data_IF_787365469506
#
_entry.id   IF_787365469506
#
_cell.length_a   1.000
_cell.length_b   1.000
_cell.length_c   1.000
_cell.angle_alpha   90.00
_cell.angle_beta   90.00
_cell.angle_gamma   90.00
#
_symmetry.space_group_name_H-M   'P 1'
#
loop_
_entity.id
_entity.type
_entity.pdbx_description
1 polymer ?
#
# COMPACT_ATOMS: atom_id res chain seq x y z
N UNK A 1 -53.62 45.87 65.10
CA UNK A 1 -53.60 44.51 66.25
C UNK A 1 -52.91 44.00 64.14
N UNK A 2 -51.82 44.24 64.34
CA UNK A 2 -50.25 44.61 63.55
C UNK A 2 -49.68 42.67 63.26
N UNK A 3 -49.70 43.67 61.92
CA UNK A 3 -49.15 42.58 60.82
C UNK A 3 -47.80 42.55 61.09
N UNK A 4 -47.50 41.58 61.33
CA UNK A 4 -45.76 41.38 61.19
C UNK A 4 -45.09 40.73 59.81
N UNK A 5 -44.71 41.66 58.81
CA UNK A 5 -43.94 41.29 57.94
C UNK A 5 -42.55 40.90 57.93
N UNK A 6 -42.51 39.87 57.48
CA UNK A 6 -41.09 38.66 57.26
C UNK A 6 -40.21 39.30 56.14
N UNK A 7 -39.58 40.22 56.40
CA UNK A 7 -38.68 40.35 54.76
C UNK A 7 -38.10 39.47 54.55
N UNK A 8 -37.66 38.86 53.40
CA UNK A 8 -36.34 38.31 52.81
C UNK A 8 -35.11 38.77 53.58
N UNK A 9 -34.13 38.05 53.65
CA UNK A 9 -32.72 38.40 53.71
C UNK A 9 -32.54 39.18 52.49
N UNK A 10 -31.14 40.18 52.70
CA UNK A 10 -30.24 41.17 51.66
C UNK A 10 -29.68 40.26 51.02
N UNK A 11 -29.39 39.76 49.61
CA UNK A 11 -28.14 39.57 49.31
C UNK A 11 -27.73 38.19 49.06
N UNK A 12 -28.18 37.83 47.54
CA UNK A 12 -27.34 36.69 46.65
C UNK A 12 -27.77 37.50 45.44
N UNK A 13 -26.79 38.48 44.98
CA UNK A 13 -26.64 39.23 43.52
C UNK A 13 -25.74 38.14 43.29
N UNK A 14 -26.04 37.13 41.62
CA UNK A 14 -24.65 36.38 41.18
C UNK A 14 -24.31 37.27 40.78
N UNK A 15 -23.02 37.29 40.80
CA UNK A 15 -21.92 38.00 39.95
C UNK A 15 -22.43 38.27 38.62
N UNK A 16 -22.04 39.24 37.78
CA UNK A 16 -22.34 39.10 36.04
C UNK A 16 -21.81 37.88 35.64
N UNK A 17 -22.22 37.59 34.86
CA UNK A 17 -21.28 36.47 33.81
C UNK A 17 -20.14 36.97 33.17
N UNK A 18 -18.98 36.63 33.65
CA UNK A 18 -17.78 37.60 33.26
C UNK A 18 -17.70 37.17 31.47
N UNK A 19 -17.71 38.64 31.38
CA UNK A 19 -17.71 39.49 29.65
C UNK A 19 -16.25 39.48 28.98
N UNK A 20 -15.74 38.24 29.02
CA UNK A 20 -14.16 38.61 28.73
C UNK A 20 -14.34 37.81 27.43
N UNK A 21 -15.41 37.42 26.69
CA UNK A 21 -15.74 36.96 25.35
C UNK A 21 -14.58 37.89 24.71
N UNK A 22 -13.19 37.36 24.70
CA UNK A 22 -12.43 37.83 23.31
C UNK A 22 -12.85 37.83 22.07
N UNK A 23 -13.38 38.80 21.99
CA UNK A 23 -14.16 38.56 20.39
C UNK A 23 -12.42 38.61 19.48
N UNK A 24 -12.02 38.17 19.06
CA UNK A 24 -11.19 37.68 18.16
C UNK A 24 -11.77 38.13 16.80
N UNK A 25 -11.36 39.77 17.14
CA UNK A 25 -12.05 40.48 15.88
C UNK A 25 -11.49 39.74 14.44
N UNK A 26 -13.00 39.72 13.97
CA UNK A 26 -12.51 39.46 12.18
C UNK A 26 -12.14 39.87 11.56
N UNK A 27 -11.32 41.07 12.19
CA UNK A 27 -10.41 42.05 10.98
C UNK A 27 -8.89 42.05 11.53
N UNK A 28 -8.84 40.85 11.98
CA UNK A 28 -7.44 40.64 11.88
C UNK A 28 -6.85 40.57 10.43
N UNK A 29 -5.95 41.68 9.79
CA UNK A 29 -5.84 41.47 8.59
C UNK A 29 -5.26 40.30 7.77
N UNK A 30 -5.82 40.02 6.91
CA UNK A 30 -5.34 38.60 6.01
C UNK A 30 -3.85 38.74 6.12
N UNK A 31 -3.38 37.91 6.37
CA UNK A 31 -1.36 37.73 6.29
C UNK A 31 -1.54 38.56 4.94
N UNK A 32 -0.32 39.14 4.68
CA UNK A 32 -0.17 39.84 3.17
C UNK A 32 -0.17 38.77 2.24
N UNK A 33 -0.44 38.92 1.40
CA UNK A 33 -0.09 37.71 0.22
C UNK A 33 1.56 37.64 -0.23
N UNK A 34 1.87 37.16 0.22
CA UNK A 34 3.21 37.01 -0.34
C UNK A 34 3.13 37.38 -1.73
N UNK A 35 4.10 37.98 -2.47
CA UNK A 35 4.55 38.16 -3.97
C UNK A 35 5.22 36.72 -4.49
N UNK A 36 4.26 36.18 -6.01
CA UNK A 36 4.95 35.00 -6.52
C UNK A 36 6.14 34.99 -6.54
N UNK A 37 7.23 35.80 -6.66
CA UNK A 37 8.65 35.81 -6.77
C UNK A 37 9.20 35.23 -5.62
N UNK A 38 8.42 35.40 -4.63
CA UNK A 38 9.05 34.84 -3.16
C UNK A 38 8.71 33.49 -3.07
N UNK A 39 7.37 32.67 -3.72
CA UNK A 39 7.44 31.30 -3.61
C UNK A 39 8.26 30.44 -4.51
N UNK A 40 9.08 30.96 -5.74
CA UNK A 40 9.87 30.07 -6.58
C UNK A 40 11.16 29.92 -5.65
N UNK A 41 11.16 30.22 -4.57
CA UNK A 41 12.87 29.85 -3.95
C UNK A 41 12.61 28.71 -3.30
N UNK A 42 11.74 28.52 -2.10
CA UNK A 42 11.41 27.45 -0.97
C UNK A 42 11.02 26.41 -2.50
N UNK A 43 9.97 26.36 -3.32
CA UNK A 43 9.80 25.60 -4.38
C UNK A 43 11.06 24.92 -4.85
N UNK A 44 11.92 25.56 -5.55
CA UNK A 44 13.19 25.63 -5.85
C UNK A 44 14.04 24.44 -5.10
N UNK A 45 14.13 25.16 -4.00
CA UNK A 45 15.00 24.51 -2.92
C UNK A 45 14.30 23.12 -2.58
N UNK A 46 12.91 22.52 -2.40
CA UNK A 46 12.36 21.43 -2.83
C UNK A 46 12.61 20.51 -3.81
N UNK A 47 12.55 21.14 -4.87
CA UNK A 47 12.89 20.05 -6.46
C UNK A 47 14.32 20.28 -6.12
N UNK A 48 15.29 20.78 -5.92
CA UNK A 48 16.72 20.85 -5.61
C UNK A 48 17.29 19.82 -4.62
N UNK A 49 16.76 19.44 -3.80
CA UNK A 49 16.72 18.17 -2.43
C UNK A 49 16.15 17.17 -3.38
N UNK A 50 15.15 16.86 -3.93
CA UNK A 50 14.60 15.84 -4.13
C UNK A 50 15.38 15.45 -5.75
N UNK A 51 15.93 16.14 -6.53
CA UNK A 51 17.00 16.25 -7.36
C UNK A 51 18.60 15.51 -6.76
N UNK A 52 18.57 16.07 -5.85
CA UNK A 52 20.49 15.89 -5.11
C UNK A 52 19.92 14.50 -4.80
N UNK A 53 19.03 14.11 -4.11
CA UNK A 53 18.37 12.93 -3.89
C UNK A 53 18.90 11.85 -4.68
N UNK A 54 18.39 11.84 -5.75
CA UNK A 54 18.49 11.69 -6.71
C UNK A 54 19.85 11.25 -7.33
N UNK A 55 20.56 11.79 -7.31
CA UNK A 55 22.21 12.17 -8.33
C UNK A 55 23.11 11.60 -7.24
N UNK A 56 23.18 11.78 -5.93
CA UNK A 56 23.77 11.60 -4.59
C UNK A 56 23.74 10.27 -3.78
N UNK A 57 22.54 10.49 -3.91
CA UNK A 57 21.73 8.54 -3.06
C UNK A 57 21.45 7.95 -4.55
N UNK A 58 20.25 7.58 -4.57
CA UNK A 58 19.57 6.93 -5.55
C UNK A 58 17.94 7.21 -6.24
N UNK A 59 18.28 7.32 -7.77
CA UNK A 59 16.58 7.63 -7.77
C UNK A 59 15.48 6.75 -7.52
N UNK A 60 16.06 5.63 -6.97
CA UNK A 60 14.60 4.90 -6.02
C UNK A 60 14.30 5.75 -4.38
N UNK A 61 15.26 6.03 -3.88
CA UNK A 61 14.82 7.06 -2.56
C UNK A 61 13.93 8.35 -3.48
N UNK A 62 14.58 8.66 -4.56
CA UNK A 62 13.63 9.73 -4.82
C UNK A 62 11.89 9.69 -4.76
N UNK A 63 12.07 8.60 -6.13
CA UNK A 63 10.64 8.03 -6.38
C UNK A 63 10.10 7.40 -5.39
N UNK A 64 10.61 6.69 -4.06
CA UNK A 64 9.95 6.23 -2.86
C UNK A 64 9.37 7.36 -2.20
N UNK A 65 9.98 8.72 -1.91
CA UNK A 65 9.52 9.97 -1.42
C UNK A 65 8.40 11.05 -2.08
N UNK A 66 8.60 10.28 -3.13
CA UNK A 66 7.38 11.32 -4.06
C UNK A 66 6.37 10.17 -3.85
N UNK A 67 6.84 9.04 -4.32
CA UNK A 67 5.40 8.18 -4.22
C UNK A 67 4.76 8.35 -2.65
N UNK A 68 5.08 8.31 -1.50
CA UNK A 68 4.62 8.79 -0.36
C UNK A 68 4.05 10.27 -0.33
N UNK A 69 4.49 10.99 -0.86
CA UNK A 69 3.79 12.74 -0.88
C UNK A 69 2.73 12.44 -1.99
N UNK A 70 2.44 11.80 -2.95
CA UNK A 70 1.48 11.76 -3.46
C UNK A 70 0.76 10.79 -2.43
N UNK A 71 0.91 9.28 -2.04
CA UNK A 71 -0.18 8.54 -1.33
C UNK A 71 -0.32 9.51 -0.04
N UNK A 72 -0.07 10.31 0.74
CA UNK A 72 -0.61 11.04 2.01
C UNK A 72 -1.80 12.02 1.11
N UNK A 73 -1.32 12.50 0.32
CA UNK A 73 -1.86 14.29 -0.37
C UNK A 73 -3.46 12.92 -1.41
N UNK A 74 -2.99 12.06 -1.34
CA UNK A 74 -4.70 11.39 -1.94
C UNK A 74 -5.08 10.35 -0.68
N UNK A 75 -4.70 10.30 0.54
CA UNK A 75 -5.33 9.67 1.39
C UNK A 75 -6.31 11.20 2.17
N UNK A 76 -5.54 12.41 2.33
CA UNK A 76 -6.29 13.86 2.71
C UNK A 76 -7.44 14.24 1.45
N UNK A 77 -6.92 13.80 0.16
CA UNK A 77 -8.02 13.96 -0.90
C UNK A 77 -9.23 13.25 -0.59
N UNK A 78 -8.90 11.93 -0.04
CA UNK A 78 -10.56 11.14 0.18
C UNK A 78 -11.20 11.90 1.39
N UNK A 79 -10.65 13.03 2.75
CA UNK A 79 -11.49 13.47 3.49
C UNK A 79 -11.67 14.82 3.21
N UNK A 80 -11.15 15.16 1.99
CA UNK A 80 -11.61 16.71 1.20
C UNK A 80 -13.02 16.32 0.67
N UNK A 81 -12.74 15.50 -0.72
CA UNK A 81 -14.25 14.79 -0.90
C UNK A 81 -15.42 15.09 -0.34
N UNK A 82 -14.95 13.99 0.98
CA UNK A 82 -16.02 13.08 1.63
C UNK A 82 -16.68 14.31 2.45
N UNK A 83 -15.64 15.39 3.13
CA UNK A 83 -16.61 15.97 3.89
C UNK A 83 -17.12 17.10 2.71
N UNK A 84 -16.74 17.74 1.84
CA UNK A 84 -17.50 18.38 1.01
C UNK A 84 -18.92 17.50 0.43
N UNK A 85 -19.01 16.26 0.21
CA UNK A 85 -19.89 15.81 -0.23
C UNK A 85 -20.77 15.77 0.71
N UNK A 86 -20.59 15.34 1.97
CA UNK A 86 -21.22 15.49 3.46
C UNK A 86 -21.60 16.96 3.90
N UNK A 87 -21.73 18.39 3.14
CA UNK A 87 -22.30 19.40 3.21
C UNK A 87 -21.10 20.23 4.46
N UNK A 88 -19.96 19.98 4.35
CA UNK A 88 -19.16 20.23 5.89
C UNK A 88 -18.21 21.02 5.19
N UNK A 89 -18.34 22.27 5.87
CA UNK A 89 -17.57 23.70 5.25
C UNK A 89 -15.88 23.08 5.69
N UNK A 90 -15.07 23.11 4.35
CA UNK A 90 -13.64 23.19 4.43
C UNK A 90 -12.92 24.33 3.93
N UNK A 91 -11.88 24.83 4.91
CA UNK A 91 -11.25 26.39 4.75
C UNK A 91 -9.89 25.85 4.17
N UNK A 92 -9.33 24.74 3.78
CA UNK A 92 -7.66 24.91 4.07
C UNK A 92 -7.22 23.37 2.90
N UNK A 93 -6.84 23.34 2.23
CA UNK A 93 -6.45 21.82 1.97
C UNK A 93 -5.08 22.21 1.23
N UNK A 94 -4.31 21.96 1.82
CA UNK A 94 -2.73 22.09 1.56
C UNK A 94 -1.77 20.58 1.82
N UNK A 95 -0.77 20.96 0.81
CA UNK A 95 0.57 19.94 0.63
C UNK A 95 1.67 20.72 2.07
N UNK A 96 1.98 19.52 2.58
CA UNK A 96 3.13 20.28 3.20
C UNK A 96 2.69 21.29 4.59
N UNK A 97 3.82 21.07 5.15
CA UNK A 97 3.56 21.93 6.67
C UNK A 97 4.15 23.31 6.67
N UNK A 98 4.21 24.10 7.70
CA UNK A 98 5.57 25.18 7.78
C UNK A 98 4.86 26.61 7.13
N UNK A 99 5.95 27.09 6.58
CA UNK A 99 5.30 28.61 6.09
C UNK A 99 5.02 28.29 4.84
N UNK A 100 4.02 28.93 3.89
CA UNK A 100 2.79 29.19 2.75
C UNK A 100 3.81 29.44 1.93
N UNK A 101 4.12 28.53 0.72
CA UNK A 101 5.07 28.80 -0.64
C UNK A 101 4.17 29.43 -1.26
N UNK A 102 3.01 28.92 -1.79
CA UNK A 102 2.32 29.06 -2.68
C UNK A 102 0.33 28.70 -2.21
N UNK A 103 -0.88 29.87 -2.48
CA UNK A 103 -2.15 29.38 -2.78
C UNK A 103 -2.62 30.00 -3.49
N UNK A 104 -4.13 29.39 -4.02
CA UNK A 104 -5.31 29.97 -4.29
C UNK A 104 -6.40 29.90 -3.64
N UNK A 105 -7.02 30.82 -3.65
CA UNK A 105 -8.24 30.56 -2.70
C UNK A 105 -9.59 30.68 -4.38
N UNK A 106 -10.34 29.40 -4.24
CA UNK A 106 -11.25 28.74 -4.95
C UNK A 106 -12.90 28.54 -4.18
N UNK A 107 -13.65 29.63 -3.97
CA UNK A 107 -14.54 30.06 -3.21
C UNK A 107 -14.45 29.93 -1.61
N UNK A 108 -14.93 28.74 -1.00
CA UNK A 108 -14.13 28.50 0.60
C UNK A 108 -13.03 28.27 0.95
N UNK A 109 -12.43 27.78 -0.16
CA UNK A 109 -11.45 26.97 -0.01
C UNK A 109 -10.00 26.79 -0.14
N UNK A 110 -9.00 27.72 0.69
CA UNK A 110 -7.75 27.75 0.58
C UNK A 110 -6.99 26.67 -0.12
N UNK A 111 -6.23 26.60 -1.33
CA UNK A 111 -5.30 25.37 -1.74
C UNK A 111 -4.03 25.60 -1.92
N UNK A 112 -3.21 25.08 -1.30
CA UNK A 112 -1.76 25.49 -1.75
C UNK A 112 -0.38 24.56 -1.38
N UNK A 113 0.49 24.90 -1.35
CA UNK A 113 2.07 24.14 -1.19
C UNK A 113 2.55 25.23 -0.10
N UNK A 114 3.10 24.06 1.28
CA UNK A 114 3.82 24.48 2.26
C UNK A 114 5.45 24.19 2.05
N UNK A 115 6.32 24.80 2.98
CA UNK A 115 7.82 24.73 2.32
C UNK A 115 8.28 23.11 2.83
N UNK A 116 7.63 22.24 3.92
CA UNK A 116 7.78 21.23 4.27
C UNK A 116 6.76 20.40 3.75
N UNK A 117 7.47 19.46 2.88
CA UNK A 117 7.12 18.35 2.08
C UNK A 117 6.44 16.79 3.03
N UNK A 118 6.33 17.12 4.03
CA UNK A 118 6.39 15.95 4.83
C UNK A 118 4.70 15.31 5.44
N UNK A 119 3.67 16.02 4.41
CA UNK A 119 2.99 15.91 4.56
C UNK A 119 1.43 16.61 3.86
N UNK A 120 0.12 15.98 3.84
CA UNK A 120 -0.84 16.92 3.76
C UNK A 120 -1.96 17.08 4.75
N UNK A 121 -2.92 18.84 4.60
CA UNK A 121 -3.81 18.18 5.46
C UNK A 121 -4.64 18.65 4.96
N UNK A 122 -6.19 18.63 5.18
CA UNK A 122 -7.48 19.39 5.03
C UNK A 122 -8.13 19.95 6.67
N UNK A 123 -8.47 21.30 6.48
CA UNK A 123 -9.34 22.12 7.48
C UNK A 123 -10.53 21.74 7.01
N UNK A 124 -11.52 21.02 8.16
CA UNK A 124 -12.71 20.84 8.43
C UNK A 124 -13.42 21.56 9.52
N UNK A 125 -14.20 22.61 9.59
CA UNK A 125 -14.63 23.47 10.74
C UNK A 125 -15.14 22.30 11.39
N UNK A 126 -15.32 22.56 12.94
CA UNK A 126 -15.59 22.04 14.09
C UNK A 126 -15.01 20.43 14.10
N UNK A 127 -14.36 19.90 13.82
CA UNK A 127 -13.75 18.90 14.18
C UNK A 127 -13.36 18.97 15.95
N UNK A 128 -12.74 20.07 16.31
CA UNK A 128 -12.65 20.27 17.47
C UNK A 128 -14.01 20.66 18.17
N UNK A 129 -14.27 20.30 19.70
CA UNK A 129 -15.02 21.03 20.16
C UNK A 129 -15.10 22.19 20.87
N UNK A 130 -13.74 22.71 20.82
CA UNK A 130 -13.55 24.03 21.34
C UNK A 130 -13.28 25.13 20.36
N UNK A 131 -13.34 24.91 19.45
CA UNK A 131 -13.22 25.22 18.40
C UNK A 131 -14.54 26.22 17.62
N UNK A 132 -13.97 27.65 18.14
CA UNK A 132 -14.93 28.82 17.92
C UNK A 132 -15.32 29.20 16.02
N UNK A 133 -16.84 28.73 15.93
CA UNK A 133 -17.22 28.59 14.50
C UNK A 133 -18.51 29.83 14.37
N UNK A 134 -18.09 30.60 13.69
CA UNK A 134 -19.57 31.92 13.45
C UNK A 134 -20.26 30.99 13.38
N UNK A 135 -21.73 31.80 13.92
CA UNK A 135 -23.03 30.93 14.19
C UNK A 135 -23.58 30.67 12.33
N UNK A 136 -23.16 31.69 11.84
CA UNK A 136 -23.80 31.05 10.35
C UNK A 136 -23.56 29.79 9.42
N UNK A 137 -22.31 29.25 10.42
CA UNK A 137 -21.25 27.98 9.39
C UNK A 137 -21.31 27.24 10.42
N UNK A 138 -22.30 27.32 11.67
CA UNK A 138 -22.49 25.83 12.75
C UNK A 138 -22.84 24.78 11.89
N UNK A 139 -24.24 24.96 11.32
CA UNK A 139 -24.97 23.97 10.62
C UNK A 139 -23.60 23.40 9.54
N UNK A 140 -22.90 23.76 9.32
CA UNK A 140 -21.58 22.85 8.24
C UNK A 140 -20.20 22.29 9.01
N UNK A 141 -20.48 22.78 10.69
CA UNK A 141 -19.56 21.83 11.08
C UNK A 141 -19.51 20.10 10.95
N UNK A 142 -18.12 19.60 11.39
CA UNK A 142 -18.20 18.24 11.16
C UNK A 142 -19.29 17.80 12.86
N UNK A 143 -18.90 18.75 14.18
CA UNK A 143 -19.69 18.35 15.25
C UNK A 143 -21.25 17.83 14.71
N UNK A 144 -21.89 18.92 14.12
CA UNK A 144 -22.85 19.32 13.99
C UNK A 144 -23.43 18.21 12.31
N UNK A 145 -22.99 16.85 11.88
CA UNK A 145 -23.23 15.85 11.12
C UNK A 145 -23.48 15.12 11.60
N UNK A 146 -24.66 14.15 10.98
CA UNK A 146 -25.13 12.85 11.16
C UNK A 146 -23.65 11.97 11.40
N UNK A 147 -23.83 10.70 12.47
CA UNK A 147 -23.05 9.78 12.74
C UNK A 147 -22.55 9.12 11.23
N UNK A 148 -22.99 8.99 10.27
CA UNK A 148 -22.84 8.30 9.13
C UNK A 148 -21.86 9.16 8.23
N UNK A 149 -22.23 10.60 8.40
CA UNK A 149 -21.27 12.00 7.29
C UNK A 149 -19.97 11.84 7.87
N UNK A 150 -19.53 11.70 9.41
CA UNK A 150 -18.82 11.99 10.28
C UNK A 150 -18.08 10.69 9.84
N UNK A 151 -18.66 9.44 10.10
CA UNK A 151 -17.51 8.36 9.60
C UNK A 151 -17.24 8.07 8.10
N UNK A 152 -18.18 8.23 7.11
CA UNK A 152 -18.12 8.31 6.28
C UNK A 152 -16.63 9.24 6.01
N UNK A 153 -16.12 10.55 6.26
CA UNK A 153 -15.36 11.85 6.48
C UNK A 153 -13.90 10.43 7.28
N UNK A 154 -14.08 9.68 8.12
CA UNK A 154 -13.23 9.10 8.79
C UNK A 154 -12.73 8.04 8.62
N UNK A 155 -13.10 7.52 7.58
CA UNK A 155 -12.86 6.52 6.77
C UNK A 155 -12.28 6.54 5.28
N UNK A 156 -12.73 7.90 4.85
CA UNK A 156 -12.27 8.47 3.84
C UNK A 156 -11.28 8.15 2.87
N UNK A 157 -9.63 8.59 3.91
CA UNK A 157 -8.48 8.42 3.82
C UNK A 157 -7.90 7.03 3.38
N UNK A 158 -8.40 6.64 4.54
CA UNK A 158 -7.72 4.59 4.34
C UNK A 158 -8.89 4.12 2.80
N UNK A 159 -9.97 4.49 2.64
CA UNK A 159 -10.71 4.07 1.43
C UNK A 159 -10.05 4.34 0.39
N UNK A 160 -9.52 5.83 0.32
CA UNK A 160 -8.42 6.36 -0.83
C UNK A 160 -7.33 5.11 -0.89
N UNK A 161 -6.72 4.83 -0.19
CA UNK A 161 -5.47 3.74 -0.18
C UNK A 161 -5.92 2.71 -0.47
N UNK A 162 -7.34 2.21 -0.30
CA UNK A 162 -7.77 0.73 -0.86
C UNK A 162 -7.96 0.87 -2.57
N UNK A 163 -8.17 2.48 -2.92
CA UNK A 163 -8.86 2.38 -4.12
C UNK A 163 -7.31 2.72 -4.92
N UNK A 164 -6.64 3.25 -4.58
CA UNK A 164 -5.28 3.24 -5.22
C UNK A 164 -4.78 2.33 -5.18
N UNK A 165 -4.61 1.32 -4.00
CA UNK A 165 -3.86 -0.36 -4.26
C UNK A 165 -4.45 -0.79 -5.26
N UNK A 166 -6.27 -0.89 -5.40
CA UNK A 166 -6.97 -1.28 -6.41
C UNK A 166 -6.54 -0.90 -8.16
N UNK A 167 -6.50 0.08 -7.94
CA UNK A 167 -5.90 0.75 -9.20
C UNK A 167 -4.58 0.47 -9.96
N UNK A 168 -3.65 -0.21 -8.72
CA UNK A 168 -2.40 -0.19 -9.54
C UNK A 168 -2.07 -1.75 -9.36
N UNK A 169 -3.15 -2.65 -8.55
CA UNK A 169 -3.34 -3.84 -9.17
C UNK A 169 -3.47 -4.06 -10.75
N UNK A 170 -4.73 -3.29 -10.92
CA UNK A 170 -5.27 -3.25 -12.19
C UNK A 170 -4.04 -3.22 -13.58
N UNK A 171 -3.43 -2.44 -13.31
CA UNK A 171 -2.33 -1.67 -13.74
C UNK A 171 -1.08 -2.55 -13.97
N UNK A 172 -0.63 -3.38 -12.39
CA UNK A 172 0.56 -4.48 -12.65
C UNK A 172 -0.41 -5.47 -13.34
N UNK A 173 -1.14 -5.67 -13.38
CA UNK A 173 -1.58 -6.90 -14.03
C UNK A 173 -2.11 -7.24 -15.61
N UNK A 174 -2.57 -6.08 -15.94
CA UNK A 174 -2.59 -5.47 -17.55
C UNK A 174 -1.49 -5.12 -17.86
N UNK A 175 -0.56 -4.49 -17.49
CA UNK A 175 0.79 -3.91 -18.19
C UNK A 175 1.93 -4.90 -17.86
N UNK A 176 2.02 -5.52 -16.69
CA UNK A 176 3.40 -6.18 -16.51
C UNK A 176 3.07 -8.08 -16.84
N UNK A 177 1.72 -7.94 -15.82
CA UNK A 177 1.43 -9.24 -16.23
C UNK A 177 1.50 -10.45 -14.90
N UNK A 178 0.70 -11.54 -14.91
CA UNK A 178 0.91 -12.35 -14.10
C UNK A 178 1.95 -13.50 -13.81
N UNK A 179 2.49 -13.74 -13.17
CA UNK A 179 3.83 -15.65 -13.71
C UNK A 179 2.18 -16.35 -13.46
N UNK A 180 1.77 -17.16 -14.54
CA UNK A 180 0.78 -18.31 -14.17
C UNK A 180 1.56 -19.97 -14.56
N UNK A 181 1.48 -20.51 -13.32
CA UNK A 181 1.86 -21.92 -12.66
C UNK A 181 1.83 -22.77 -14.03
N UNK A 182 0.85 -22.29 -15.23
CA UNK A 182 0.58 -23.17 -16.38
C UNK A 182 1.63 -22.62 -17.50
N UNK A 183 2.39 -21.23 -17.53
CA UNK A 183 3.31 -20.57 -18.40
C UNK A 183 4.78 -21.04 -18.38
N UNK A 184 5.03 -21.91 -17.12
CA UNK A 184 6.94 -22.47 -17.09
C UNK A 184 7.34 -22.96 -18.32
N UNK A 185 8.42 -22.43 -18.01
CA UNK A 185 9.45 -22.82 -18.76
C UNK A 185 10.82 -23.38 -17.86
N UNK A 186 12.07 -24.15 -19.18
CA UNK A 186 12.84 -24.75 -18.37
C UNK A 186 13.69 -23.65 -18.07
N UNK A 187 14.07 -22.82 -17.13
CA UNK A 187 15.15 -22.12 -17.15
C UNK A 187 16.83 -22.09 -17.01
N UNK A 188 16.92 -23.67 -16.79
CA UNK A 188 18.05 -24.29 -17.22
C UNK A 188 18.05 -25.46 -17.09
N UNK A 189 19.03 -26.17 -17.67
CA UNK A 189 19.47 -28.13 -17.68
C UNK A 189 20.58 -27.87 -16.67
N UNK A 190 20.99 -28.63 -15.55
CA UNK A 190 22.09 -29.40 -15.20
C UNK A 190 23.20 -29.94 -15.95
N UNK A 191 24.48 -29.82 -15.36
CA UNK A 191 25.38 -30.29 -15.83
C UNK A 191 25.53 -32.06 -15.67
N UNK A 192 25.44 -32.76 -16.60
CA UNK A 192 25.31 -34.44 -16.45
C UNK A 192 24.00 -35.10 -16.23
N UNK A 193 23.00 -34.06 -16.79
CA UNK A 193 21.74 -34.26 -16.09
C UNK A 193 21.29 -35.30 -17.34
N UNK A 194 20.25 -36.05 -16.85
CA UNK A 194 19.11 -36.78 -17.70
C UNK A 194 18.48 -35.92 -18.89
N UNK A 195 18.53 -34.53 -18.34
CA UNK A 195 17.69 -33.63 -19.43
C UNK A 195 19.06 -33.36 -20.15
N UNK A 196 20.33 -33.25 -19.70
CA UNK A 196 21.14 -32.90 -20.98
C UNK A 196 21.16 -33.70 -21.91
N UNK A 197 21.57 -34.99 -21.77
CA UNK A 197 21.70 -36.30 -22.54
C UNK A 197 20.46 -36.62 -23.27
N UNK A 198 18.96 -35.83 -23.00
CA UNK A 198 17.76 -35.89 -23.71
C UNK A 198 18.24 -34.71 -24.98
N UNK A 199 18.69 -33.60 -24.71
CA UNK A 199 19.14 -32.66 -25.35
C UNK A 199 17.57 -31.51 -25.25
N UNK A 200 17.46 -31.74 -23.96
CA UNK A 200 16.68 -30.68 -23.38
C UNK A 200 17.55 -29.10 -22.92
N UNK A 201 16.94 -28.19 -23.87
CA UNK A 201 17.20 -26.58 -23.39
C UNK A 201 16.90 -25.50 -22.46
N UNK A 202 17.77 -24.86 -22.43
CA UNK A 202 16.45 -23.43 -21.71
C UNK A 202 15.64 -22.72 -22.50
N UNK A 203 14.51 -22.68 -22.32
CA UNK A 203 13.11 -22.34 -23.34
C UNK A 203 12.69 -22.75 -23.26
N UNK A 204 12.96 -24.66 -23.32
CA UNK A 204 11.59 -25.45 -23.73
C UNK A 204 10.76 -25.61 -22.71
N UNK A 205 9.28 -26.47 -23.08
CA UNK A 205 8.50 -27.23 -21.87
C UNK A 205 8.09 -28.07 -22.31
N UNK A 206 8.20 -28.95 -21.44
CA UNK A 206 7.56 -30.30 -21.31
C UNK A 206 5.97 -30.54 -20.61
N UNK A 207 5.30 -30.61 -22.07
CA UNK A 207 3.85 -30.69 -22.67
C UNK A 207 3.52 -31.95 -22.09
N UNK A 208 3.87 -32.97 -22.02
CA UNK A 208 3.32 -34.55 -21.27
C UNK A 208 4.68 -35.47 -21.21
N UNK A 209 4.37 -36.32 -20.37
CA UNK A 209 5.44 -37.50 -19.86
C UNK A 209 4.42 -38.75 -19.62
N UNK A 210 5.15 -39.44 -20.52
CA UNK A 210 4.44 -40.79 -21.09
C UNK A 210 2.91 -40.96 -21.87
N UNK A 211 2.57 -39.59 -22.20
CA UNK A 211 1.26 -39.42 -22.95
C UNK A 211 0.42 -38.76 -21.77
N UNK A 212 1.18 -38.44 -20.48
CA UNK A 212 0.19 -38.02 -19.60
C UNK A 212 0.13 -36.06 -19.91
N UNK A 213 -0.68 -35.31 -19.41
CA UNK A 213 -0.16 -33.88 -20.22
C UNK A 213 0.05 -33.66 -19.20
N UNK A 214 1.21 -32.64 -19.20
CA UNK A 214 1.84 -31.55 -17.81
C UNK A 214 1.16 -30.16 -18.08
N UNK A 215 0.86 -29.66 -17.21
CA UNK A 215 0.33 -28.44 -16.84
C UNK A 215 0.65 -27.22 -16.11
N UNK A 216 1.47 -28.12 -15.03
CA UNK A 216 2.70 -27.13 -14.35
C UNK A 216 3.33 -27.64 -13.95
N UNK A 217 4.64 -26.96 -13.61
CA UNK A 217 6.35 -27.80 -13.22
C UNK A 217 5.93 -28.55 -11.85
N UNK A 218 4.91 -28.35 -11.04
CA UNK A 218 4.71 -29.35 -9.72
C UNK A 218 4.11 -30.60 -10.41
N UNK A 219 3.52 -30.66 -11.53
CA UNK A 219 3.06 -31.67 -11.73
C UNK A 219 3.88 -32.87 -12.68
N UNK A 220 5.04 -31.85 -12.73
CA UNK A 220 6.03 -32.58 -13.78
C UNK A 220 7.18 -32.91 -13.08
N UNK A 221 7.35 -32.11 -11.59
CA UNK A 221 8.35 -32.67 -10.56
C UNK A 221 7.43 -33.82 -9.51
N UNK A 222 6.43 -34.11 -9.75
CA UNK A 222 5.56 -35.35 -8.85
C UNK A 222 5.45 -36.67 -9.66
N UNK A 223 5.46 -36.60 -10.95
CA UNK A 223 5.86 -37.79 -12.11
C UNK A 223 7.20 -38.14 -12.35
N UNK A 224 8.21 -36.93 -12.46
CA UNK A 224 9.51 -37.69 -12.47
C UNK A 224 10.02 -38.09 -10.86
N UNK A 225 9.81 -37.68 -9.68
CA UNK A 225 10.00 -37.87 -8.56
C UNK A 225 9.80 -39.43 -8.14
N UNK A 226 8.18 -39.67 -8.77
CA UNK A 226 7.46 -41.47 -8.83
C UNK A 226 8.31 -42.43 -9.67
N UNK A 227 9.20 -42.20 -10.43
CA UNK A 227 9.72 -42.39 -11.49
C UNK A 227 11.31 -42.43 -11.39
N UNK A 228 11.94 -43.00 -10.26
CA UNK A 228 13.25 -43.30 -9.70
C UNK A 228 14.02 -44.75 -10.95
N UNK A 229 14.96 -44.01 -11.84
CA UNK A 229 15.68 -45.10 -12.94
C UNK A 229 14.89 -45.39 -13.72
N UNK A 230 13.87 -44.80 -14.40
CA UNK A 230 13.06 -45.47 -15.55
C UNK A 230 13.47 -44.08 -16.36
N UNK A 231 12.76 -45.01 -17.54
CA UNK A 231 12.97 -44.27 -19.14
C UNK A 231 11.41 -43.79 -18.89
N UNK A 232 11.34 -42.50 -19.63
CA UNK A 232 10.30 -42.28 -20.08
C UNK A 232 10.22 -40.96 -21.64
N UNK A 233 8.74 -41.19 -21.98
CA UNK A 233 8.48 -40.23 -23.40
C UNK A 233 8.49 -39.00 -23.08
N UNK A 234 9.24 -37.78 -22.97
CA UNK A 234 8.95 -36.35 -23.26
C UNK A 234 8.27 -35.96 -23.77
N UNK A 235 6.97 -35.09 -24.65
CA UNK A 235 6.80 -34.42 -25.27
C UNK A 235 7.46 -33.24 -25.03
N UNK A 236 7.85 -32.80 -25.63
CA UNK A 236 8.76 -30.85 -25.32
C UNK A 236 8.13 -30.39 -26.24
N UNK A 237 8.02 -28.80 -26.40
CA UNK A 237 7.47 -27.84 -27.08
C UNK A 237 8.73 -26.53 -26.69
N UNK A 238 9.57 -26.56 -28.11
CA UNK A 238 10.66 -25.39 -28.29
C UNK A 238 9.72 -23.82 -28.14
N UNK A 239 10.97 -23.15 -27.72
CA UNK A 239 10.39 -21.43 -28.47
C UNK A 239 9.53 -21.00 -29.30
N UNK A 240 9.79 -21.55 -30.22
CA UNK A 240 9.32 -21.35 -31.67
C UNK A 240 7.82 -22.32 -31.77
N UNK A 241 7.51 -22.88 -30.32
CA UNK A 241 6.48 -23.86 -30.67
C UNK A 241 6.27 -25.13 -31.62
N UNK A 242 7.39 -25.18 -32.07
CA UNK A 242 7.79 -26.95 -32.35
C UNK A 242 7.52 -27.65 -31.24
N UNK A 243 7.16 -29.08 -31.25
CA UNK A 243 7.22 -30.04 -30.65
C UNK A 243 8.07 -30.76 -31.18
N UNK A 244 8.78 -31.77 -30.56
CA UNK A 244 9.33 -32.67 -30.08
C UNK A 244 9.24 -34.25 -29.69
N UNK A 245 9.29 -35.66 -29.79
CA UNK A 245 9.17 -36.09 -28.48
C UNK A 245 10.94 -36.70 -28.16
N UNK A 246 11.08 -36.53 -27.25
CA UNK A 246 12.15 -37.42 -26.77
C UNK A 246 12.31 -38.30 -25.68
N UNK A 247 13.30 -38.87 -25.74
CA UNK A 247 13.57 -40.64 -24.31
C UNK A 247 14.40 -39.49 -23.60
N UNK A 248 14.07 -39.99 -22.26
CA UNK A 248 14.91 -39.45 -21.03
C UNK A 248 14.97 -40.67 -20.47
N UNK A 249 16.26 -40.93 -19.67
CA UNK A 249 16.62 -41.84 -18.63
C UNK A 249 16.74 -41.37 -17.46
N UNK A 250 15.80 -41.15 -16.18
CA UNK A 250 15.76 -40.52 -15.11
C UNK A 250 16.59 -40.88 -14.36
N UNK A 251 17.04 -40.18 -13.76
CA UNK A 251 18.30 -40.85 -12.68
C UNK A 251 17.52 -41.07 -11.22
N UNK A 252 18.00 -42.17 -10.66
CA UNK A 252 17.40 -42.89 -9.77
C UNK A 252 17.73 -42.12 -8.39
N UNK A 253 18.25 -41.23 -8.09
CA UNK A 253 18.50 -40.38 -7.13
C UNK A 253 18.55 -38.69 -7.38
N UNK A 254 18.23 -37.91 -6.96
CA UNK A 254 18.33 -36.81 -6.91
C UNK A 254 19.91 -36.16 -5.97
N UNK A 255 20.65 -35.09 -6.25
CA UNK A 255 21.79 -34.21 -6.09
C UNK A 255 22.21 -34.22 -4.21
N UNK A 256 20.76 -34.60 -3.64
CA UNK A 256 20.51 -34.61 -2.42
C UNK A 256 20.88 -36.07 -1.93
N UNK A 257 20.71 -36.99 -2.70
CA UNK A 257 21.25 -38.51 -2.00
C UNK A 257 19.64 -39.23 -2.14
N UNK A 258 18.83 -38.39 -2.30
CA UNK A 258 17.26 -38.74 -1.95
C UNK A 258 17.01 -39.91 -3.12
N UNK A 259 16.19 -41.18 -2.67
CA UNK A 259 15.93 -42.20 -3.63
C UNK A 259 15.12 -41.81 -4.17
N UNK A 260 14.75 -40.84 -5.59
CA UNK A 260 13.63 -40.34 -6.46
C UNK A 260 14.33 -40.34 -7.73
N UNK A 261 13.27 -40.14 -8.67
CA UNK A 261 13.69 -39.70 -9.66
C UNK A 261 13.40 -38.53 -10.01
N UNK A 262 14.58 -38.08 -10.88
CA UNK A 262 15.34 -36.78 -10.91
C UNK A 262 15.84 -36.73 -12.64
N UNK A 263 15.25 -35.11 -13.51
CA UNK A 263 15.84 -34.79 -14.57
C UNK A 263 16.95 -34.05 -14.89
N UNK A 264 16.92 -32.92 -13.91
CA UNK A 264 17.94 -31.77 -13.96
C UNK A 264 17.57 -30.87 -14.62
N UNK A 265 16.17 -30.20 -14.61
CA UNK A 265 15.89 -28.57 -15.04
C UNK A 265 15.60 -28.21 -14.13
N UNK A 266 15.62 -26.66 -13.91
CA UNK A 266 15.18 -25.89 -13.46
C UNK A 266 13.82 -25.36 -14.26
N UNK A 267 13.05 -24.22 -13.19
CA UNK A 267 11.23 -23.42 -13.67
C UNK A 267 11.91 -21.80 -13.81
N UNK A 268 11.32 -21.52 -14.97
CA UNK A 268 10.97 -19.68 -14.71
C UNK A 268 9.35 -19.82 -14.91
N UNK A 269 9.02 -18.94 -15.11
CA UNK A 269 7.62 -18.38 -15.11
C UNK A 269 7.44 -16.99 -16.28
N UNK A 270 7.05 -17.27 -17.04
CA UNK A 270 6.77 -16.10 -18.14
C UNK A 270 5.58 -15.37 -17.60
N UNK A 271 5.32 -14.31 -17.62
CA UNK A 271 4.57 -12.97 -17.56
C UNK A 271 3.63 -13.34 -18.73
N UNK A 272 2.26 -13.43 -18.58
CA UNK A 272 1.22 -13.41 -19.15
C UNK A 272 0.86 -12.26 -18.87
N UNK A 273 0.56 -11.53 -20.06
CA UNK A 273 -0.42 -10.28 -19.84
C UNK A 273 -1.79 -10.01 -19.91
N UNK A 274 -2.80 -9.75 -18.67
CA UNK A 274 -4.04 -10.28 -18.47
C UNK A 274 -5.06 -9.27 -19.41
N UNK A 275 -5.95 -9.39 -20.00
CA UNK A 275 -7.17 -8.45 -20.86
C UNK A 275 -7.34 -7.29 -19.88
N UNK A 276 -8.01 -5.92 -19.78
CA UNK A 276 -8.27 -5.29 -18.73
C UNK A 276 -9.55 -6.05 -18.03
N UNK A 277 -10.39 -6.92 -18.69
CA UNK A 277 -11.61 -7.56 -17.80
C UNK A 277 -11.11 -8.41 -17.13
N UNK A 278 -9.82 -9.52 -17.41
CA UNK A 278 -9.35 -10.11 -16.54
C UNK A 278 -8.57 -9.66 -15.82
N UNK A 279 -7.86 -8.35 -15.76
CA UNK A 279 -7.04 -7.62 -14.72
C UNK A 279 -8.17 -7.54 -14.03
N UNK A 280 -8.97 -6.85 -13.85
CA UNK A 280 -10.34 -6.23 -12.81
C UNK A 280 -10.55 -7.29 -12.23
N UNK A 281 -10.80 -8.52 -12.37
CA UNK A 281 -11.31 -9.69 -12.00
C UNK A 281 -10.16 -10.36 -10.97
N UNK A 282 -9.36 -10.26 -12.03
CA UNK A 282 -7.73 -11.15 -10.64
C UNK A 282 -7.76 -9.68 -9.92
N UNK A 283 -7.81 -8.56 -10.22
CA UNK A 283 -7.32 -7.43 -9.14
C UNK A 283 -8.27 -8.02 -7.91
N UNK A 284 -9.71 -7.90 -7.86
CA UNK A 284 -10.56 -8.39 -7.06
C UNK A 284 -9.96 -9.53 -6.04
N UNK A 285 -9.80 -10.60 -6.74
CA UNK A 285 -9.27 -12.07 -6.31
C UNK A 285 -8.30 -11.73 -5.39
N UNK A 286 -6.96 -11.19 -6.24
CA UNK A 286 -6.07 -10.38 -5.44
C UNK A 286 -5.95 -9.64 -4.49
N UNK A 287 -6.59 -8.91 -4.06
CA UNK A 287 -6.42 -7.96 -3.58
C UNK A 287 -7.42 -8.60 -1.63
N UNK A 288 -8.48 -9.13 -2.41
CA UNK A 288 -8.88 -10.04 -0.93
C UNK A 288 -7.97 -11.40 -0.44
N UNK A 289 -7.16 -11.62 -1.52
CA UNK A 289 -6.29 -12.83 -0.65
C UNK A 289 -5.05 -12.00 -0.25
N UNK A 290 -4.56 -10.71 -0.29
CA UNK A 290 -3.54 -10.30 -0.14
C UNK A 290 -4.05 -9.78 1.18
N UNK A 291 -5.47 -9.21 1.34
CA UNK A 291 -6.21 -8.75 2.95
C UNK A 291 -6.28 -9.58 3.51
N UNK A 292 -6.95 -11.23 3.46
CA UNK A 292 -6.92 -12.10 3.93
C UNK A 292 -5.87 -12.35 4.97
N UNK A 293 -5.00 -12.91 4.22
CA UNK A 293 -3.39 -13.09 4.17
C UNK A 293 -2.20 -12.28 5.18
N UNK A 294 -3.10 -10.66 5.11
CA UNK A 294 -2.18 -9.91 6.11
C UNK A 294 -3.51 -10.19 7.41
N UNK A 295 -4.29 -10.14 7.33
CA UNK A 295 -5.31 -10.30 8.66
C UNK A 295 -5.21 -11.65 9.32
N UNK A 296 -4.81 -12.53 8.61
CA UNK A 296 -4.40 -14.17 8.93
C UNK A 296 -2.93 -13.96 9.59
N UNK A 297 -2.00 -13.22 9.00
CA UNK A 297 -0.57 -13.27 9.66
C UNK A 297 -0.27 -12.28 10.72
N UNK A 298 -1.31 -11.42 10.92
CA UNK A 298 -1.25 -10.37 11.96
C UNK A 298 -2.00 -11.70 13.51
N UNK A 299 -3.04 -12.27 12.67
CA UNK A 299 -3.58 -13.04 13.68
C UNK A 299 -3.08 -14.03 14.71
N UNK A 300 -1.68 -14.55 13.50
CA UNK A 300 -0.58 -15.52 13.75
C UNK A 300 0.31 -14.95 14.64
N UNK A 301 0.83 -13.94 14.22
CA UNK A 301 2.02 -13.13 15.01
C UNK A 301 1.46 -12.97 16.66
N UNK A 302 0.28 -12.11 16.42
CA UNK A 302 -0.50 -12.17 17.83
C UNK A 302 -0.58 -13.48 19.03
N UNK A 303 -0.98 -14.67 18.11
CA UNK A 303 -1.38 -15.40 18.54
C UNK A 303 -0.67 -16.12 19.84
N UNK A 304 -0.77 -16.53 20.95
CA UNK A 304 0.40 -17.26 21.87
C UNK A 304 1.15 -18.02 21.39
N UNK A 305 1.28 -18.82 20.60
CA UNK A 305 2.27 -19.57 19.54
C UNK A 305 3.23 -18.69 18.61
N UNK A 306 2.74 -17.57 18.67
CA UNK A 306 3.69 -16.64 17.57
C UNK A 306 4.10 -15.68 18.63
N UNK A 307 3.82 -15.09 19.93
CA UNK A 307 4.57 -14.03 21.18
C UNK A 307 5.42 -15.33 21.90
N UNK A 308 5.03 -16.42 21.57
CA UNK A 308 6.54 -17.53 22.51
C UNK A 308 7.27 -17.44 21.31
N UNK A 309 6.97 -17.95 20.22
CA UNK A 309 8.51 -18.05 19.03
C UNK A 309 8.91 -16.64 19.10
N UNK A 310 8.34 -15.57 18.53
CA UNK A 310 8.80 -14.32 18.94
C UNK A 310 10.03 -14.14 20.11
N UNK A 311 10.05 -13.96 21.43
CA UNK A 311 10.64 -14.11 22.68
C UNK A 311 11.79 -15.11 22.81
N UNK A 312 11.01 -16.63 22.12
CA UNK A 312 12.58 -17.77 21.71
C UNK A 312 13.20 -16.69 20.49
N UNK A 313 13.10 -16.64 19.74
CA UNK A 313 14.27 -16.01 18.59
C UNK A 313 15.01 -14.62 19.19
N UNK A 314 14.36 -13.68 19.97
CA UNK A 314 14.99 -12.59 21.12
C UNK A 314 15.97 -13.52 22.20
N UNK A 315 15.60 -14.12 22.96
CA UNK A 315 16.61 -14.93 23.88
C UNK A 315 17.35 -16.09 23.82
N UNK A 316 16.88 -16.78 22.45
CA UNK A 316 18.41 -17.84 21.87
C UNK A 316 19.03 -17.27 20.52
N UNK A 317 19.52 -16.31 20.66
CA UNK A 317 20.00 -15.59 19.37
C UNK A 317 21.41 -16.42 19.32
N UNK A 318 21.82 -17.17 18.41
CA UNK A 318 22.72 -17.57 18.17
C UNK A 318 23.94 -16.89 18.59
N UNK A 319 24.79 -17.05 20.35
CA UNK A 319 25.99 -16.00 20.23
C UNK A 319 26.69 -15.87 18.95
N UNK A 320 27.07 -15.16 17.81
CA UNK A 320 28.09 -14.96 17.48
C UNK A 320 29.27 -14.64 17.80
N UNK A 321 30.11 -15.77 18.07
CA UNK A 321 31.00 -15.84 18.84
C UNK A 321 32.10 -16.62 18.10
N UNK A 322 33.15 -16.01 17.86
CA UNK A 322 34.88 -16.53 17.46
C UNK A 322 34.11 -17.09 15.95
N UNK A 323 35.09 -16.68 15.32
CA UNK A 323 36.28 -16.95 14.40
C UNK A 323 37.42 -17.23 14.87
N UNK A 324 37.94 -18.18 15.16
CA UNK A 324 39.48 -18.48 15.42
C UNK A 324 39.70 -19.52 14.37
N UNK A 325 40.94 -19.57 13.42
CA UNK A 325 41.18 -20.65 12.44
C UNK A 325 41.41 -20.12 11.14
#
# INVERSE_FOLDING_TARGET
MTDVDHSRPPGSELPPPNRHHRVVSQDAPAPPEREPASALLPLGVVVALLLALGIFGSWWWTFTVVALIVIIFLHELGHFVMARRAGMKVTEFFLGFGPRIWSIRRGEVEYGLKAIPAGAYVRIIGMNNLEEVPPEDESRTYRQKGYWSRLSVAVAGSAMHFLLAFVLLIATLGFFGVQRASAWRISGVSDDSPALAAGLHSGDRIVSIDGTPIDTFATLTDQVRARPGQSVTLVVEHPDHSTETVSAHLASRNPQGENVGFLGIGETRDYVKESLPSAVVGSVQEFGRISWASVAGLAKVFSPSGIRGYIDDLTNKPSSGSGSG
#
